data_IF_281612282426
#
_entry.id   IF_281612282426
#
_cell.length_a   1.000
_cell.length_b   1.000
_cell.length_c   1.000
_cell.angle_alpha   90.00
_cell.angle_beta   90.00
_cell.angle_gamma   90.00
#
_symmetry.space_group_name_H-M   'P 1'
#
loop_
_entity.id
_entity.type
_entity.pdbx_description
1 polymer ?
#
# COMPACT_ATOMS: atom_id res chain seq x y z
N UNK A 1 -4.60 -2.65 9.86
CA UNK A 1 -4.81 -3.39 8.81
C UNK A 1 -6.27 -3.46 8.17
N UNK A 2 -6.15 -2.90 7.27
CA UNK A 2 -7.28 -2.34 6.11
C UNK A 2 -8.13 -3.83 5.47
N UNK A 3 -9.49 -4.44 6.29
CA UNK A 3 -9.81 -5.15 5.97
C UNK A 3 -9.87 -5.56 4.33
N UNK A 4 -9.65 -4.60 3.59
CA UNK A 4 -9.97 -4.77 2.30
C UNK A 4 -8.52 -4.57 1.72
N UNK A 5 -7.57 -5.82 1.14
CA UNK A 5 -6.02 -5.69 0.75
C UNK A 5 -6.08 -6.10 -0.43
N UNK A 6 -5.49 -6.12 -1.59
CA UNK A 6 -4.90 -6.62 -2.28
C UNK A 6 -3.56 -6.77 -2.21
N UNK A 7 -2.43 -7.70 -3.12
CA UNK A 7 -1.43 -7.58 -3.15
C UNK A 7 -0.69 -6.81 -4.20
N UNK A 8 -1.75 -5.92 -4.73
CA UNK A 8 -1.51 -4.59 -5.45
C UNK A 8 -1.42 -3.35 -4.96
N UNK A 9 -1.61 -3.22 -3.70
CA UNK A 9 -2.02 -1.55 -3.13
C UNK A 9 -0.75 -0.95 -2.66
N UNK A 10 -0.89 -0.05 -3.00
CA UNK A 10 0.81 0.69 -2.91
C UNK A 10 1.46 0.27 -0.99
N UNK A 11 0.32 -0.36 0.08
CA UNK A 11 0.61 -0.34 1.07
C UNK A 11 0.93 -2.16 1.36
N UNK A 12 1.02 -3.11 0.45
CA UNK A 12 1.45 -4.16 0.19
C UNK A 12 2.53 -4.84 -0.07
N UNK A 13 3.54 -3.92 -0.48
CA UNK A 13 4.89 -4.25 -0.61
C UNK A 13 6.02 -3.13 0.29
N UNK A 14 6.95 -3.68 0.71
CA UNK A 14 7.94 -3.15 1.06
C UNK A 14 8.89 -2.19 -0.28
N UNK A 15 9.04 -0.76 -0.09
CA UNK A 15 9.67 -0.06 -1.36
C UNK A 15 11.38 -0.23 -1.13
N UNK A 16 11.57 0.10 0.41
CA UNK A 16 12.69 0.53 0.85
C UNK A 16 13.21 -0.76 2.12
N UNK A 17 13.56 -1.96 1.39
CA UNK A 17 13.47 -2.98 2.50
C UNK A 17 14.42 -2.53 3.75
N UNK A 18 15.93 -2.06 2.76
CA UNK A 18 17.13 -1.66 3.73
C UNK A 18 17.18 -0.65 4.64
N UNK A 19 15.90 0.39 4.24
CA UNK A 19 15.70 1.32 5.37
C UNK A 19 15.37 0.50 6.46
N UNK A 20 13.90 -0.34 6.37
CA UNK A 20 13.38 -0.69 7.43
C UNK A 20 14.64 -1.97 8.21
N UNK A 21 15.49 -2.59 7.94
CA UNK A 21 16.36 -3.35 8.02
C UNK A 21 17.59 -2.46 9.00
N UNK A 22 18.04 -1.16 8.49
CA UNK A 22 18.42 -0.07 8.88
C UNK A 22 17.83 0.49 10.74
N UNK A 23 16.52 0.21 10.17
CA UNK A 23 15.72 1.12 11.59
C UNK A 23 15.86 0.19 12.65
N UNK A 24 15.51 -1.30 12.38
CA UNK A 24 15.49 -2.32 13.09
C UNK A 24 16.66 -2.77 13.45
N UNK A 25 18.00 -2.54 12.76
CA UNK A 25 19.33 -2.86 13.38
C UNK A 25 19.74 -1.82 14.60
N UNK A 26 19.32 -0.75 14.28
CA UNK A 26 19.49 0.89 15.26
C UNK A 26 18.72 0.65 16.55
N UNK A 27 17.64 0.51 16.10
CA UNK A 27 16.67 0.11 17.67
C UNK A 27 17.18 -0.89 18.30
N UNK A 28 17.43 -2.40 17.82
CA UNK A 28 18.23 -3.93 18.28
C UNK A 28 19.24 -3.60 18.99
N UNK A 29 20.17 -2.82 18.23
CA UNK A 29 21.41 -2.66 18.43
C UNK A 29 22.24 -3.91 17.97
N UNK A 30 21.30 -4.47 16.87
CA UNK A 30 22.11 -5.46 15.92
C UNK A 30 22.99 -4.54 14.72
N UNK A 31 24.25 -4.46 14.75
CA UNK A 31 25.16 -3.85 14.04
C UNK A 31 25.87 -4.67 13.23
N UNK A 32 26.25 -4.67 12.08
CA UNK A 32 26.65 -5.08 10.72
C UNK A 32 26.60 -4.46 9.60
N UNK A 33 27.43 -4.84 8.10
CA UNK A 33 26.87 -4.15 6.68
C UNK A 33 25.48 -5.08 6.46
N UNK A 34 24.62 -4.23 6.32
CA UNK A 34 23.41 -3.96 5.83
C UNK A 34 22.58 -4.61 4.56
N UNK A 35 24.06 -4.58 3.49
CA UNK A 35 23.32 -5.13 2.54
C UNK A 35 23.61 -6.30 2.40
N UNK A 36 24.92 -6.82 2.90
CA UNK A 36 25.35 -8.37 2.72
C UNK A 36 24.83 -9.46 4.21
N UNK A 37 25.19 -8.94 5.11
CA UNK A 37 25.11 -9.90 6.48
C UNK A 37 23.37 -9.78 6.23
N UNK A 38 23.28 -11.14 7.54
CA UNK A 38 21.98 -11.72 7.54
C UNK A 38 22.19 -11.07 9.71
N UNK A 39 21.02 -10.39 9.83
CA UNK A 39 21.02 -10.04 10.93
C UNK A 39 20.07 -11.07 11.72
N UNK A 40 19.56 -11.65 11.31
CA UNK A 40 18.84 -12.77 12.16
C UNK A 40 19.47 -13.55 13.34
N UNK A 41 21.15 -13.88 13.27
CA UNK A 41 21.71 -14.58 14.28
C UNK A 41 21.62 -13.86 15.54
N UNK A 42 21.83 -12.19 15.20
CA UNK A 42 21.88 -10.98 16.52
C UNK A 42 20.38 -11.17 16.86
N UNK A 43 19.28 -11.09 16.05
CA UNK A 43 17.94 -10.59 16.68
C UNK A 43 17.63 -11.71 17.02
N UNK A 44 17.24 -13.10 16.89
CA UNK A 44 17.19 -14.09 17.21
C UNK A 44 17.65 -14.24 19.20
N UNK A 45 18.58 -13.58 19.62
CA UNK A 45 19.26 -13.32 20.75
C UNK A 45 18.52 -12.71 21.45
N UNK A 46 17.97 -11.85 20.76
CA UNK A 46 17.29 -10.35 21.43
C UNK A 46 15.88 -10.61 22.17
N UNK A 47 15.27 -10.12 23.54
CA UNK A 47 14.25 -10.84 23.70
C UNK A 47 12.93 -10.29 22.92
N UNK A 48 11.20 -11.23 22.93
CA UNK A 48 10.35 -10.40 22.31
C UNK A 48 9.97 -8.80 22.17
N UNK A 49 9.73 -8.44 23.83
CA UNK A 49 9.42 -7.00 24.33
C UNK A 49 10.73 -6.17 23.28
N UNK A 50 12.01 -6.48 22.95
CA UNK A 50 12.85 -6.09 22.66
C UNK A 50 12.45 -5.62 20.82
N UNK A 51 11.95 -6.66 20.54
CA UNK A 51 11.78 -6.88 18.96
C UNK A 51 10.47 -6.19 18.83
N UNK A 52 9.66 -6.50 19.72
CA UNK A 52 8.16 -5.92 19.63
C UNK A 52 7.87 -4.11 20.27
N UNK A 53 9.03 -3.47 20.72
CA UNK A 53 9.27 -2.09 20.58
C UNK A 53 10.24 -1.48 19.29
N UNK A 54 10.30 -2.26 18.33
CA UNK A 54 10.73 -1.31 17.49
C UNK A 54 10.22 -0.28 16.66
N UNK A 55 10.43 1.10 16.84
CA UNK A 55 9.43 2.11 16.21
C UNK A 55 9.88 2.48 14.85
N UNK A 56 9.14 2.26 13.58
CA UNK A 56 9.87 2.98 12.46
C UNK A 56 8.73 4.12 12.21
N UNK A 57 9.34 4.62 11.37
CA UNK A 57 8.78 6.04 10.86
C UNK A 57 8.07 5.89 9.44
N UNK A 58 7.23 5.24 9.43
CA UNK A 58 6.23 4.74 8.32
C UNK A 58 5.74 5.78 7.83
N UNK A 59 6.11 6.02 6.19
CA UNK A 59 5.01 7.48 5.80
C UNK A 59 3.84 6.75 5.56
N UNK A 60 2.74 8.05 5.77
CA UNK A 60 1.31 7.42 5.49
C UNK A 60 1.12 6.75 4.52
N UNK A 61 0.64 5.57 4.43
CA UNK A 61 -0.05 5.07 2.73
C UNK A 61 1.34 4.07 2.46
N UNK A 62 2.19 4.04 3.02
CA UNK A 62 2.49 2.85 2.85
C UNK A 62 3.27 2.46 4.10
N UNK A 63 4.06 1.04 3.78
CA UNK A 63 4.02 -0.32 5.16
C UNK A 63 5.03 0.07 5.74
N UNK A 64 5.48 -0.27 6.89
CA UNK A 64 6.45 -0.44 8.12
C UNK A 64 6.90 -1.69 7.67
N UNK A 65 6.49 -2.77 7.97
CA UNK A 65 6.72 -4.25 7.66
C UNK A 65 6.20 -5.00 6.99
N UNK A 66 6.27 -4.91 5.72
CA UNK A 66 5.82 -5.81 4.34
C UNK A 66 6.66 -6.68 3.31
N UNK A 67 6.16 -7.61 2.73
CA UNK A 67 6.69 -8.15 1.75
C UNK A 67 7.69 -7.26 0.87
N UNK A 68 8.72 -7.95 0.52
CA UNK A 68 9.40 -7.23 -0.41
C UNK A 68 10.20 -8.14 -1.55
N UNK A 69 10.19 -7.73 -2.94
CA UNK A 69 10.44 -8.32 -3.77
C UNK A 69 12.30 -8.95 -3.82
N UNK A 70 12.25 -10.41 -3.49
CA UNK A 70 13.80 -10.85 -2.87
C UNK A 70 14.13 -11.71 -3.64
N UNK A 71 13.71 -12.35 -5.16
CA UNK A 71 14.16 -13.24 -6.07
C UNK A 71 13.41 -14.74 -5.55
N UNK A 72 13.55 -15.21 -4.27
CA UNK A 72 13.08 -16.54 -3.76
C UNK A 72 11.55 -16.75 -4.09
N UNK A 73 10.98 -15.80 -2.81
CA UNK A 73 9.49 -15.95 -2.51
C UNK A 73 8.65 -15.25 -4.09
N UNK A 74 9.19 -14.04 -3.54
CA UNK A 74 8.40 -12.75 -4.57
C UNK A 74 9.52 -12.78 -5.54
N UNK A 75 8.92 -13.03 -6.62
CA UNK A 75 10.24 -12.72 -7.73
C UNK A 75 9.84 -11.39 -8.66
N UNK A 76 10.89 -10.98 -9.14
CA UNK A 76 10.66 -9.38 -9.82
C UNK A 76 10.05 -9.72 -11.43
N UNK A 77 9.32 -11.37 -11.46
CA UNK A 77 8.50 -11.03 -12.60
C UNK A 77 7.18 -11.57 -12.35
N UNK A 78 6.98 -11.53 -10.80
CA UNK A 78 5.70 -11.93 -10.27
C UNK A 78 5.01 -10.44 -9.88
N UNK A 79 6.05 -9.91 -9.46
CA UNK A 79 5.84 -8.57 -9.47
C UNK A 79 5.59 -7.53 -10.88
N UNK A 80 6.31 -7.56 -11.42
CA UNK A 80 5.86 -6.95 -12.78
C UNK A 80 4.41 -7.54 -13.42
N UNK A 81 4.42 -8.94 -13.71
CA UNK A 81 2.96 -9.40 -14.15
C UNK A 81 1.82 -8.67 -13.34
N UNK A 82 2.18 -8.37 -12.04
CA UNK A 82 0.81 -8.06 -11.01
C UNK A 82 1.02 -6.41 -11.57
N UNK A 83 1.36 -5.53 -11.80
CA UNK A 83 1.86 -4.38 -12.28
C UNK A 83 1.07 -4.33 -14.10
N UNK A 84 1.33 -5.26 -14.67
CA UNK A 84 1.09 -5.33 -16.46
C UNK A 84 -0.55 -5.91 -16.35
N UNK A 85 -1.29 -6.73 -15.33
CA UNK A 85 -2.60 -7.01 -15.49
C UNK A 85 -3.37 -6.28 -15.05
N UNK A 86 -3.07 -4.80 -15.09
CA UNK A 86 -3.95 -3.85 -15.06
C UNK A 86 -4.41 -3.42 -16.48
N UNK A 87 -3.54 -3.91 -17.25
CA UNK A 87 -3.25 -3.21 -18.66
C UNK A 87 -4.44 -4.61 -19.91
N UNK A 88 -4.38 -5.81 -19.52
CA UNK A 88 -4.87 -6.95 -20.29
C UNK A 88 -5.50 -8.22 -19.39
N UNK A 89 -6.76 -8.27 -19.99
CA UNK A 89 -7.59 -9.68 -19.31
C UNK A 89 -6.87 -10.87 -19.79
N UNK A 90 -5.73 -11.23 -20.34
CA UNK A 90 -5.06 -12.20 -20.86
C UNK A 90 -3.61 -12.07 -20.15
N UNK A 91 -3.48 -12.23 -19.34
CA UNK A 91 -2.19 -12.96 -18.64
C UNK A 91 -1.67 -14.38 -18.00
N UNK A 92 -2.52 -15.25 -18.06
CA UNK A 92 -2.39 -16.38 -18.01
C UNK A 92 -0.96 -17.07 -18.28
N UNK A 93 -0.82 -16.61 -19.59
CA UNK A 93 0.73 -17.01 -20.26
C UNK A 93 1.81 -16.99 -19.42
N UNK A 94 1.44 -15.94 -18.22
CA UNK A 94 2.96 -15.32 -17.67
C UNK A 94 3.43 -15.80 -16.78
N UNK A 95 2.57 -16.49 -15.90
CA UNK A 95 2.67 -16.93 -14.36
C UNK A 95 3.07 -18.37 -14.50
N UNK A 96 3.10 -18.84 -16.41
CA UNK A 96 3.33 -20.49 -16.54
C UNK A 96 4.76 -20.57 -16.65
N UNK A 97 5.66 -20.33 -15.74
CA UNK A 97 6.90 -20.71 -15.34
C UNK A 97 7.10 -21.98 -15.28
N UNK A 98 7.97 -22.66 -16.20
CA UNK A 98 8.40 -24.09 -16.09
C UNK A 98 8.94 -24.59 -14.98
N UNK A 99 8.30 -26.42 -14.19
CA UNK A 99 8.17 -26.94 -13.16
C UNK A 99 9.26 -27.25 -12.50
N UNK A 100 10.61 -26.71 -13.01
CA UNK A 100 11.71 -27.12 -12.19
C UNK A 100 12.53 -26.01 -11.24
N UNK A 101 12.09 -25.17 -10.55
CA UNK A 101 12.50 -24.56 -9.79
C UNK A 101 11.70 -24.20 -8.38
N UNK A 102 12.22 -24.47 -7.35
CA UNK A 102 11.76 -24.50 -5.91
C UNK A 102 11.46 -23.15 -5.32
N UNK A 103 9.94 -22.97 -5.40
CA UNK A 103 9.76 -21.88 -5.56
C UNK A 103 8.32 -21.07 -6.14
N UNK A 104 7.40 -22.48 -6.78
CA UNK A 104 6.88 -22.14 -7.61
C UNK A 104 5.19 -22.15 -7.07
N UNK A 105 5.09 -22.10 -6.13
CA UNK A 105 3.76 -22.41 -4.80
C UNK A 105 2.57 -21.19 -5.42
N UNK A 106 3.21 -19.68 -6.51
CA UNK A 106 2.25 -19.19 -7.03
C UNK A 106 1.79 -19.44 -8.40
N UNK A 107 1.97 -20.47 -9.07
CA UNK A 107 1.85 -20.88 -9.91
C UNK A 107 0.12 -21.36 -10.64
N UNK A 108 -0.48 -21.88 -9.50
CA UNK A 108 -1.68 -22.60 -9.42
C UNK A 108 -2.61 -21.53 -9.00
N UNK A 109 -2.43 -20.26 -8.63
CA UNK A 109 -3.43 -18.79 -8.80
C UNK A 109 -4.62 -19.21 -9.68
N UNK A 110 -3.99 -19.48 -10.97
CA UNK A 110 -5.08 -18.63 -12.18
C UNK A 110 -6.15 -19.91 -12.03
N UNK A 111 -5.98 -20.92 -10.97
CA UNK A 111 -6.59 -22.49 -11.11
C UNK A 111 -7.72 -22.14 -9.29
N UNK A 112 -7.06 -21.33 -8.10
CA UNK A 112 -7.86 -21.29 -7.41
C UNK A 112 -9.52 -20.29 -7.16
N UNK A 113 -10.32 -21.14 -6.60
CA UNK A 113 -11.00 -19.77 -6.16
C UNK A 113 -11.10 -18.75 -5.51
N UNK A 114 -11.27 -17.52 -5.72
CA UNK A 114 -11.00 -16.18 -5.02
C UNK A 114 -12.73 -15.72 -4.97
N UNK A 115 -12.80 -15.51 -3.88
CA UNK A 115 -13.75 -14.28 -3.29
C UNK A 115 -13.21 -13.21 -2.91
N UNK A 116 -13.30 -11.55 -3.41
CA UNK A 116 -13.13 -10.50 -2.94
C UNK A 116 -14.76 -9.47 -2.68
N UNK A 117 -14.16 -8.92 -1.61
CA UNK A 117 -15.14 -7.75 -1.39
C UNK A 117 -14.23 -6.75 -0.55
N UNK A 118 -15.38 -5.46 -1.12
CA UNK A 118 -14.57 -3.53 -0.63
C UNK A 118 -16.01 -3.56 0.43
N UNK A 119 -15.51 -2.41 0.37
CA UNK A 119 -16.26 -1.64 2.07
C UNK A 119 -16.59 -0.29 1.21
N UNK A 120 -17.46 0.64 1.16
CA UNK A 120 -17.97 1.57 0.99
C UNK A 120 -16.96 2.79 1.81
N UNK A 121 -16.78 2.19 2.69
CA UNK A 121 -15.49 3.64 3.63
C UNK A 121 -14.03 2.79 3.80
N UNK A 122 -13.18 2.46 2.97
CA UNK A 122 -12.30 1.61 3.42
C UNK A 122 -10.93 2.79 4.09
N UNK A 123 -11.15 3.98 3.59
CA UNK A 123 -10.42 4.93 4.30
C UNK A 123 -10.54 5.62 5.58
N UNK A 124 -11.86 4.99 5.90
CA UNK A 124 -11.99 5.41 7.47
C UNK A 124 -10.95 5.36 8.01
N UNK A 125 -9.88 4.54 8.50
CA UNK A 125 -9.04 4.23 9.47
C UNK A 125 -7.62 4.97 8.85
N UNK A 126 -7.75 5.32 7.94
CA UNK A 126 -6.94 7.05 7.56
C UNK A 126 -7.23 8.25 8.55
N UNK A 127 -7.89 8.47 8.52
CA UNK A 127 -8.45 9.94 9.18
C UNK A 127 -8.20 9.77 11.01
N UNK A 128 -8.30 11.15 11.46
CA UNK A 128 -8.10 10.74 12.82
C UNK A 128 -9.59 11.32 13.53
N UNK A 129 -9.50 10.97 14.64
CA UNK A 129 -11.11 10.91 15.41
C UNK A 129 -11.54 12.82 15.47
N UNK A 130 -10.66 13.70 15.37
CA UNK A 130 -11.44 15.03 15.04
C UNK A 130 -11.81 15.05 13.43
N UNK A 131 -10.94 14.54 12.52
CA UNK A 131 -11.58 14.86 11.07
C UNK A 131 -12.51 14.04 10.41
N UNK A 132 -12.95 12.81 11.61
CA UNK A 132 -14.45 11.79 11.55
C UNK A 132 -15.59 12.85 12.13
N UNK A 133 -14.94 13.25 13.24
CA UNK A 133 -16.05 13.66 13.90
C UNK A 133 -16.36 14.95 13.40
N UNK A 134 -16.00 16.06 12.88
CA UNK A 134 -16.27 17.55 12.73
C UNK A 134 -15.69 17.66 11.14
N UNK A 135 -15.35 16.56 10.99
CA UNK A 135 -14.83 16.90 8.99
C UNK A 135 -13.64 17.51 9.04
N UNK A 136 -13.74 18.41 7.53
CA UNK A 136 -12.26 19.09 7.44
C UNK A 136 -12.30 19.42 5.65
N UNK A 137 -11.55 20.80 6.11
CA UNK A 137 -11.48 21.42 5.06
C UNK A 137 -11.26 21.35 3.69
N UNK A 138 -11.07 21.84 2.64
CA UNK A 138 -10.91 21.69 1.43
C UNK A 138 -8.88 21.55 1.11
N UNK A 139 -8.74 22.07 2.12
CA UNK A 139 -7.03 22.64 2.32
C UNK A 139 -6.57 21.42 3.09
N UNK A 140 -7.02 20.86 4.19
CA UNK A 140 -6.95 19.68 4.95
C UNK A 140 -7.10 18.21 3.17
N UNK A 141 -8.12 18.27 2.83
CA UNK A 141 -8.23 17.27 1.89
C UNK A 141 -7.41 17.07 1.14
N UNK A 142 -6.74 18.32 0.22
CA UNK A 142 -5.61 18.44 -0.46
C UNK A 142 -4.22 17.94 -0.56
N UNK A 143 -4.37 18.58 1.57
CA UNK A 143 -2.90 17.67 1.63
C UNK A 143 -3.01 16.71 2.22
N UNK A 144 -4.34 15.66 2.13
CA UNK A 144 -4.12 14.03 2.26
C UNK A 144 -3.58 13.86 0.79
N UNK A 145 -5.03 13.96 -0.22
CA UNK A 145 -4.40 13.48 -1.70
C UNK A 145 -2.97 14.15 -1.53
N UNK A 146 -2.38 15.14 -2.00
CA UNK A 146 -1.41 14.83 -2.12
C UNK A 146 -0.03 14.20 -1.58
N UNK A 147 -0.30 13.81 -0.04
CA UNK A 147 0.44 13.39 0.45
C UNK A 147 0.22 11.48 0.10
N UNK A 148 -1.10 11.29 -0.13
CA UNK A 148 -0.88 9.89 -1.38
C UNK A 148 -0.61 9.81 -2.09
N UNK A 149 -0.56 10.47 -3.39
CA UNK A 149 0.11 10.84 -4.18
C UNK A 149 1.42 10.79 -4.51
N UNK A 150 2.24 11.90 -3.55
CA UNK A 150 3.67 11.53 -3.40
C UNK A 150 4.28 10.44 -3.05
N UNK A 151 3.22 9.41 -2.23
CA UNK A 151 3.90 8.04 -1.69
C UNK A 151 3.40 7.06 -2.56
N UNK A 152 2.53 6.72 -3.45
CA UNK A 152 2.14 6.13 -3.99
C UNK A 152 2.92 5.95 -5.67
N UNK A 153 3.11 7.36 -5.80
CA UNK A 153 3.34 6.92 -7.41
C UNK A 153 5.07 7.64 -7.48
N UNK A 154 5.75 7.59 -8.62
CA UNK A 154 6.88 9.10 -8.81
C UNK A 154 6.84 9.02 -9.49
N UNK A 155 6.41 9.61 -10.54
CA UNK A 155 6.06 9.88 -11.81
C UNK A 155 4.97 11.10 -11.84
N UNK A 156 4.93 12.42 -12.93
CA UNK A 156 3.82 12.87 -13.24
C UNK A 156 2.72 13.39 -11.80
N UNK A 157 3.43 13.46 -10.78
CA UNK A 157 2.48 13.81 -9.20
C UNK A 157 1.68 14.69 -9.66
N UNK A 158 1.90 16.36 -10.09
CA UNK A 158 1.60 17.23 -10.33
C UNK A 158 -0.13 17.01 -11.35
N UNK A 159 0.15 15.94 -12.15
CA UNK A 159 -1.24 15.80 -13.01
C UNK A 159 -1.88 14.76 -12.43
N UNK A 160 -1.41 13.67 -11.86
CA UNK A 160 -2.24 12.74 -10.94
C UNK A 160 -2.68 13.41 -10.12
N UNK A 161 -2.19 14.22 -9.19
CA UNK A 161 -2.98 15.24 -8.43
C UNK A 161 -3.98 16.04 -8.76
N UNK A 162 -4.06 16.67 -10.00
CA UNK A 162 -4.62 17.46 -10.72
C UNK A 162 -6.31 16.94 -10.73
N UNK A 163 -5.68 15.55 -11.25
CA UNK A 163 -7.06 14.37 -12.00
C UNK A 163 -7.82 13.83 -10.81
N UNK A 164 -7.12 13.42 -9.68
CA UNK A 164 -7.44 12.88 -8.55
C UNK A 164 -8.70 14.23 -7.77
N UNK A 165 -7.79 15.08 -8.05
CA UNK A 165 -8.51 16.51 -7.26
C UNK A 165 -9.82 16.90 -7.86
N UNK A 166 -10.10 16.88 -9.29
CA UNK A 166 -10.96 16.90 -10.17
C UNK A 166 -12.29 15.73 -10.16
N UNK A 167 -11.56 15.18 -10.20
CA UNK A 167 -12.89 13.47 -9.60
C UNK A 167 -13.53 13.38 -8.56
N UNK A 168 -12.60 13.86 -7.80
CA UNK A 168 -13.02 13.79 -6.17
C UNK A 168 -13.57 14.70 -5.60
N UNK A 169 -13.75 15.70 -6.22
CA UNK A 169 -14.67 17.13 -5.90
C UNK A 169 -16.11 17.08 -6.69
N UNK A 170 -16.92 17.06 -6.13
CA UNK A 170 -18.27 17.18 -6.19
C UNK A 170 -18.69 18.62 -6.85
N UNK A 171 -18.45 18.57 -7.97
CA UNK A 171 -19.05 19.49 -8.72
C UNK A 171 -20.84 20.40 -8.21
N UNK A 172 -21.72 18.92 -7.91
CA UNK A 172 -23.00 19.67 -8.07
C UNK A 172 -23.73 19.96 -6.82
N UNK A 173 -22.15 20.45 -5.54
CA UNK A 173 -22.59 20.88 -4.42
C UNK A 173 -21.47 22.81 -4.12
N UNK A 174 -21.74 23.86 -4.66
CA UNK A 174 -20.80 24.90 -4.50
C UNK A 174 -20.80 25.32 -3.16
N UNK A 175 -21.15 25.22 -1.92
CA UNK A 175 -21.00 24.71 -0.89
C UNK A 175 -20.56 23.83 0.11
N UNK A 176 -19.74 23.41 0.02
CA UNK A 176 -18.90 22.20 0.76
C UNK A 176 -18.71 22.42 2.03
N UNK A 177 -19.74 21.75 3.34
CA UNK A 177 -19.09 22.10 4.39
C UNK A 177 -18.28 20.91 4.77
N UNK A 178 -17.71 21.02 6.05
CA UNK A 178 -16.41 20.67 6.88
C UNK A 178 -16.58 18.69 6.69
N UNK A 179 -18.10 18.19 6.78
CA UNK A 179 -18.31 17.00 6.41
C UNK A 179 -18.99 16.50 5.00
N UNK A 180 -18.90 17.33 4.45
CA UNK A 180 -19.27 17.14 2.96
C UNK A 180 -17.60 17.00 2.02
N UNK A 181 -16.38 17.13 2.67
CA UNK A 181 -15.40 17.18 2.50
C UNK A 181 -14.84 15.90 2.80
N UNK A 182 -14.65 15.59 4.41
CA UNK A 182 -14.84 14.20 4.47
C UNK A 182 -15.55 13.05 3.82
N UNK A 183 -16.97 13.07 3.89
CA UNK A 183 -17.35 12.22 3.25
C UNK A 183 -17.21 12.03 1.47
N UNK A 184 -17.50 12.93 0.86
CA UNK A 184 -16.16 12.68 -0.48
C UNK A 184 -14.92 12.02 -0.32
N UNK A 185 -14.14 12.38 0.60
CA UNK A 185 -12.79 11.99 0.84
C UNK A 185 -12.98 10.31 1.43
N UNK A 186 -14.08 9.77 2.43
CA UNK A 186 -14.45 8.54 2.74
C UNK A 186 -14.64 7.90 1.43
N UNK A 187 -15.81 8.27 0.32
CA UNK A 187 -16.23 7.52 -0.38
C UNK A 187 -15.28 7.49 -2.00
N UNK A 188 -13.83 8.26 -1.34
CA UNK A 188 -13.09 8.16 -2.57
C UNK A 188 -12.37 6.48 -2.85
N UNK A 189 -12.70 5.42 -2.06
CA UNK A 189 -12.70 4.36 -2.32
C UNK A 189 -13.46 3.58 -3.59
N UNK A 190 -14.70 3.96 -3.61
CA UNK A 190 -15.91 3.23 -4.44
C UNK A 190 -16.85 3.68 -5.32
N UNK A 191 -16.11 4.78 -6.03
CA UNK A 191 -17.39 5.36 -6.91
C UNK A 191 -16.57 5.07 -8.32
N UNK A 192 -17.40 3.91 -8.63
CA UNK A 192 -17.83 3.32 -10.14
C UNK A 192 -18.77 3.81 -9.94
N UNK A 193 -18.84 5.00 -11.12
CA UNK A 193 -20.40 5.58 -11.92
C UNK A 193 -21.43 4.81 -12.01
N UNK A 194 -22.34 4.77 -11.11
CA UNK A 194 -23.81 4.52 -11.25
C UNK A 194 -24.92 6.02 -12.23
N UNK A 195 -23.97 5.67 -13.50
CA UNK A 195 -24.42 6.94 -14.22
C UNK A 195 -25.34 6.23 -15.61
N UNK A 196 -26.47 5.18 -15.23
CA UNK A 196 -27.27 5.22 -16.57
C UNK A 196 -28.21 6.58 -16.51
#
# INVERSE_FOLDING_TARGET
MSPNGSGLSPWALQRDPLAIKRAVAVHTGCHGDLAEEDLAPCLRSKSLAALLDVRLNQPRFLPGFAPFVDGAVLSHRLAAAATAASVSHSTAGLLTGNKEVPGNELGDFPERDLLFGLTSTESYLDLNAQDLEFGFNETRRDRILRTFVRNSYYFHLNEIFSTLKNEYTNWECAVQGPLSYRDSTLESGTREKSRQ
#
